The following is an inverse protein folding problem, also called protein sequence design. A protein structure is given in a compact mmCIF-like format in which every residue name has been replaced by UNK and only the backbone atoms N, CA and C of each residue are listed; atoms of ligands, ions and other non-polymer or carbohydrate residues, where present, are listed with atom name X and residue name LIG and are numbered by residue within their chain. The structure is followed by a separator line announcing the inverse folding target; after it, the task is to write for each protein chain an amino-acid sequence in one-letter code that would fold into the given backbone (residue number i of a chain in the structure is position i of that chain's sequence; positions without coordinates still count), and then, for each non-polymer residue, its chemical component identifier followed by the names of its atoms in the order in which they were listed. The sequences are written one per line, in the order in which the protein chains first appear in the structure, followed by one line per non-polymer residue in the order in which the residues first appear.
data_IF_379086380053
#
_entry.id   IF_379086380053
#
_cell.length_a   1.000
_cell.length_b   1.000
_cell.length_c   1.000
_cell.angle_alpha   90.00
_cell.angle_beta   90.00
_cell.angle_gamma   90.00
#
_symmetry.space_group_name_H-M   'P 1'
#
loop_
_entity.id
_entity.type
_entity.pdbx_description
1 polymer ?
#
# COMPACT_ATOMS: atom_id res chain seq x y z
N UNK A 1 -14.49 -27.58 16.55
CA UNK A 1 -13.66 -26.69 15.41
C UNK A 1 -14.27 -24.77 15.94
N UNK A 2 -13.04 -24.38 16.69
CA UNK A 2 -13.81 -23.01 17.20
C UNK A 2 -13.63 -22.13 16.04
N UNK A 3 -14.12 -21.63 15.19
CA UNK A 3 -15.06 -20.48 14.88
C UNK A 3 -14.36 -19.17 15.17
N UNK A 4 -12.90 -18.72 14.79
CA UNK A 4 -12.00 -17.93 15.08
C UNK A 4 -13.25 -16.51 14.10
N UNK A 5 -13.94 -16.18 14.61
CA UNK A 5 -14.70 -15.17 13.75
C UNK A 5 -14.70 -13.94 14.58
N UNK A 6 -13.40 -13.05 14.34
CA UNK A 6 -13.12 -12.25 15.27
C UNK A 6 -13.97 -10.70 14.64
N UNK A 7 -15.22 -10.84 15.11
CA UNK A 7 -16.18 -10.05 14.76
C UNK A 7 -15.63 -8.93 15.43
N UNK A 8 -15.27 -7.40 14.33
CA UNK A 8 -14.95 -6.12 14.96
C UNK A 8 -16.27 -5.31 14.49
N UNK A 9 -16.91 -4.78 15.37
CA UNK A 9 -17.66 -3.57 15.65
C UNK A 9 -17.09 -2.39 15.81
N UNK A 10 -17.02 -1.33 14.76
CA UNK A 10 -16.52 -0.27 14.50
C UNK A 10 -18.01 0.71 14.29
N UNK A 11 -17.68 1.81 15.38
CA UNK A 11 -18.51 3.29 15.11
C UNK A 11 -18.49 3.50 13.71
N UNK A 12 -18.46 4.61 13.21
CA UNK A 12 -18.55 5.36 11.98
C UNK A 12 -16.78 6.22 12.08
N UNK A 13 -16.71 6.83 13.12
CA UNK A 13 -15.43 7.35 13.67
C UNK A 13 -14.42 6.43 13.55
N UNK A 14 -14.29 5.59 14.28
CA UNK A 14 -13.45 4.64 14.37
C UNK A 14 -13.11 3.75 13.32
N UNK A 15 -14.30 3.85 12.40
CA UNK A 15 -13.78 3.07 10.93
C UNK A 15 -13.09 3.71 10.39
N UNK A 16 -13.20 5.37 10.08
CA UNK A 16 -12.68 6.58 9.38
C UNK A 16 -11.10 6.35 10.35
N UNK A 17 -11.38 6.36 11.63
CA UNK A 17 -9.87 6.41 12.24
C UNK A 17 -8.76 5.12 11.52
N UNK A 18 -9.68 4.02 11.24
CA UNK A 18 -8.91 2.50 11.09
C UNK A 18 -8.23 2.61 9.38
N UNK A 19 -9.23 3.18 8.55
CA UNK A 19 -9.05 3.07 7.57
C UNK A 19 -8.01 4.58 7.13
N UNK A 20 -7.77 5.71 7.61
CA UNK A 20 -6.86 6.13 8.11
C UNK A 20 -5.55 5.53 8.00
N UNK A 21 -5.56 4.94 9.42
CA UNK A 21 -4.30 4.09 9.38
C UNK A 21 -3.73 3.36 8.27
N UNK A 22 -4.52 2.76 7.62
CA UNK A 22 -4.59 1.72 6.73
C UNK A 22 -3.81 2.77 5.17
N UNK A 23 -4.70 4.17 5.35
CA UNK A 23 -4.37 4.16 4.42
C UNK A 23 -2.42 5.15 4.10
N UNK A 24 -2.28 5.69 5.49
CA UNK A 24 -0.62 6.09 5.86
C UNK A 24 -0.09 4.64 6.13
N UNK A 25 -0.23 3.41 6.23
CA UNK A 25 0.60 2.73 5.82
C UNK A 25 0.80 1.56 4.55
N UNK A 26 -0.29 2.29 4.27
CA UNK A 26 0.21 1.29 2.06
C UNK A 26 0.79 2.74 1.56
N UNK A 27 0.79 4.25 1.86
CA UNK A 27 1.22 4.96 1.58
C UNK A 27 2.78 5.26 1.98
N UNK A 28 2.72 4.50 3.16
CA UNK A 28 4.46 4.65 3.81
C UNK A 28 5.68 3.43 2.86
N UNK A 29 4.95 2.42 2.85
CA UNK A 29 5.13 1.44 1.75
C UNK A 29 5.16 1.95 0.38
N UNK A 30 4.42 2.21 -0.53
CA UNK A 30 4.50 2.68 -1.59
C UNK A 30 5.70 3.59 -1.69
N UNK A 31 5.39 4.71 -1.30
CA UNK A 31 6.85 5.88 -1.21
C UNK A 31 7.88 4.95 -1.11
N UNK A 32 8.33 4.12 -0.01
CA UNK A 32 9.55 3.53 0.20
C UNK A 32 10.00 3.09 -1.03
N UNK A 33 8.86 2.28 -1.45
CA UNK A 33 9.03 1.34 -3.21
C UNK A 33 9.69 1.98 -4.27
N UNK A 34 8.57 2.85 -4.10
CA UNK A 34 8.91 4.00 -5.72
C UNK A 34 10.16 4.19 -5.23
N UNK A 35 11.05 5.41 -4.45
CA UNK A 35 11.68 5.95 -4.08
C UNK A 35 12.91 5.03 -4.55
N UNK A 36 12.96 3.66 -4.13
CA UNK A 36 13.99 2.64 -3.92
C UNK A 36 13.86 2.57 -5.67
N UNK A 37 13.32 2.16 -6.52
CA UNK A 37 13.16 2.01 -7.41
C UNK A 37 13.87 2.87 -8.83
N UNK A 38 12.80 4.23 -8.16
CA UNK A 38 14.16 5.87 -8.79
C UNK A 38 15.25 5.63 -8.41
N UNK A 39 15.79 5.54 -7.13
CA UNK A 39 17.59 5.33 -7.18
C UNK A 39 17.77 4.29 -7.78
N UNK A 40 17.40 3.43 -8.42
CA UNK A 40 18.21 2.37 -9.41
C UNK A 40 18.35 2.79 -10.40
N UNK A 41 16.92 3.84 -11.25
CA UNK A 41 17.12 4.10 -12.41
C UNK A 41 18.00 5.25 -12.94
N UNK A 42 18.50 4.80 -14.23
CA UNK A 42 18.77 6.33 -14.90
C UNK A 42 17.97 7.40 -14.96
N UNK A 43 18.49 8.65 -15.89
CA UNK A 43 17.71 9.83 -15.74
C UNK A 43 16.59 9.72 -16.59
N UNK A 44 16.86 9.00 -17.91
CA UNK A 44 15.76 9.15 -18.75
C UNK A 44 14.71 7.82 -18.00
N UNK A 45 15.23 6.52 -17.07
CA UNK A 45 14.14 6.35 -16.96
C UNK A 45 13.26 6.57 -15.82
N UNK A 46 13.79 7.90 -15.17
CA UNK A 46 12.99 8.75 -14.35
C UNK A 46 12.17 9.34 -15.20
N UNK A 47 12.44 9.45 -15.63
CA UNK A 47 11.52 10.47 -16.59
C UNK A 47 10.39 9.57 -17.39
N UNK A 48 10.64 8.57 -17.94
CA UNK A 48 9.60 7.46 -18.28
C UNK A 48 8.50 7.45 -17.13
N UNK A 49 9.49 7.21 -16.22
CA UNK A 49 8.46 6.79 -14.54
C UNK A 49 7.02 7.92 -14.73
N UNK A 50 7.40 9.35 -14.86
CA UNK A 50 6.51 10.05 -15.06
C UNK A 50 5.25 9.95 -15.81
N UNK A 51 5.39 9.23 -16.69
CA UNK A 51 4.64 9.05 -17.59
C UNK A 51 2.81 8.09 -16.56
N UNK A 52 1.99 8.06 -17.33
CA UNK A 52 0.95 7.01 -16.78
C UNK A 52 1.42 5.63 -16.59
N UNK A 53 1.84 4.99 -18.13
CA UNK A 53 2.34 3.71 -17.94
C UNK A 53 3.81 3.58 -17.17
N UNK A 54 4.38 4.34 -17.16
CA UNK A 54 6.15 4.38 -15.75
C UNK A 54 5.67 4.19 -14.40
N UNK A 55 4.10 4.71 -14.12
CA UNK A 55 3.74 4.88 -13.01
C UNK A 55 2.91 3.65 -12.57
N UNK A 56 2.11 2.89 -13.52
CA UNK A 56 1.69 0.98 -13.58
C UNK A 56 2.51 0.75 -13.02
N UNK A 57 3.73 0.71 -13.56
CA UNK A 57 4.84 -0.31 -13.72
C UNK A 57 5.59 0.08 -11.95
N UNK A 58 5.48 1.42 -11.64
CA UNK A 58 6.43 1.30 -10.37
C UNK A 58 5.26 1.02 -9.25
N UNK A 59 4.28 0.76 -9.44
CA UNK A 59 3.08 0.03 -8.33
C UNK A 59 3.22 -1.24 -7.98
N UNK A 60 3.05 -1.54 -7.27
CA UNK A 60 3.02 -2.89 -6.41
C UNK A 60 1.78 -3.78 -6.75
N UNK A 61 2.12 -5.06 -7.45
CA UNK A 61 1.23 -5.90 -7.72
C UNK A 61 0.13 -6.21 -6.75
N UNK A 62 -1.16 -6.54 -6.98
CA UNK A 62 -2.21 -7.12 -5.67
C UNK A 62 -1.69 -7.91 -4.81
N UNK A 63 -1.49 -9.30 -4.89
CA UNK A 63 -0.27 -9.82 -3.80
C UNK A 63 0.05 -9.26 -2.86
N UNK A 64 1.40 -8.25 -3.51
CA UNK A 64 1.98 -7.59 -2.63
C UNK A 64 1.34 -6.28 -1.45
N UNK A 65 0.04 -6.18 -2.30
CA UNK A 65 -0.45 -4.90 -1.47
C UNK A 65 -1.20 -5.74 -0.58
N UNK A 66 -1.85 -7.22 -1.04
CA UNK A 66 -2.57 -8.06 -0.04
C UNK A 66 -1.85 -8.13 1.15
N UNK A 67 -0.58 -8.93 0.97
CA UNK A 67 0.45 -9.00 1.61
C UNK A 67 1.09 -8.14 2.75
N UNK A 68 0.80 -6.15 2.57
CA UNK A 68 1.08 -5.63 2.94
C UNK A 68 -0.14 -5.18 3.96
N UNK A 69 -1.29 -5.19 3.44
CA UNK A 69 -2.54 -4.90 4.13
C UNK A 69 -2.43 -5.94 5.50
N UNK A 70 -2.52 -7.47 4.73
CA UNK A 70 -2.21 -8.35 6.11
C UNK A 70 -1.01 -8.48 7.25
N UNK A 71 -0.33 -7.61 7.23
CA UNK A 71 0.28 -7.13 8.26
C UNK A 71 -0.37 -6.02 9.13
N UNK A 72 -1.29 -5.33 8.82
CA UNK A 72 -1.93 -4.51 9.20
C UNK A 72 -2.71 -4.67 10.30
N UNK A 73 -2.89 -4.06 11.84
CA UNK A 73 -3.64 -5.08 13.03
C UNK A 73 -5.14 -4.76 12.72
N UNK A 74 -6.27 -6.34 12.49
CA UNK A 74 -7.28 -5.62 12.46
C UNK A 74 -7.83 -5.44 13.96
#
# INVERSE_FOLDING_TARGET
MSNNTNIHVFTDETLAEHDFEIAVKVNQATTKHVARQMVRMTAPQQVRAQSRRGIEELMFDEHTLDAILAHIPR
#
